data_IF_611242114099
#
_entry.id   IF_611242114099
#
_cell.length_a   1.000
_cell.length_b   1.000
_cell.length_c   1.000
_cell.angle_alpha   90.00
_cell.angle_beta   90.00
_cell.angle_gamma   90.00
#
_symmetry.space_group_name_H-M   'P 1'
#
loop_
_entity.id
_entity.type
_entity.pdbx_description
1 polymer ?
#
# COMPACT_ATOMS: atom_id res chain seq x y z
N UNK A 1 -15.89 -44.88 -7.55
CA UNK A 1 -15.09 -44.33 -6.74
C UNK A 1 -14.21 -43.52 -7.13
N UNK A 2 -14.08 -42.37 -6.75
CA UNK A 2 -13.79 -41.06 -7.72
C UNK A 2 -12.52 -40.55 -7.11
N UNK A 3 -11.79 -40.60 -7.75
CA UNK A 3 -10.46 -39.84 -7.93
C UNK A 3 -10.37 -38.46 -7.89
N UNK A 4 -10.14 -37.67 -6.91
CA UNK A 4 -10.02 -36.31 -7.37
C UNK A 4 -8.59 -35.78 -8.32
N UNK A 5 -8.91 -35.25 -8.84
CA UNK A 5 -7.71 -34.93 -9.73
C UNK A 5 -6.90 -34.15 -8.89
N UNK A 6 -5.73 -34.52 -9.10
CA UNK A 6 -4.52 -33.95 -8.06
C UNK A 6 -3.77 -32.18 -8.43
N UNK A 7 -4.15 -31.91 -9.93
CA UNK A 7 -4.48 -30.28 -10.11
C UNK A 7 -5.28 -29.49 -9.63
N UNK A 8 -6.48 -30.20 -8.71
CA UNK A 8 -7.42 -29.13 -7.68
C UNK A 8 -6.40 -28.93 -6.97
N UNK A 9 -5.37 -29.51 -5.83
CA UNK A 9 -4.79 -29.27 -4.66
C UNK A 9 -3.44 -28.59 -5.15
N UNK A 10 -3.14 -28.46 -5.87
CA UNK A 10 -2.01 -27.63 -6.50
C UNK A 10 -1.65 -26.31 -6.84
N UNK A 11 -3.38 -25.73 -7.46
CA UNK A 11 -3.51 -24.35 -7.72
C UNK A 11 -3.61 -23.28 -6.62
N UNK A 12 -4.58 -24.17 -5.60
CA UNK A 12 -4.14 -23.22 -4.37
C UNK A 12 -3.75 -23.09 -3.51
N UNK A 13 -2.40 -23.48 -3.37
CA UNK A 13 -1.25 -23.04 -2.83
C UNK A 13 -0.29 -21.90 -4.00
N UNK A 14 -0.88 -21.90 -4.70
CA UNK A 14 -0.18 -20.55 -5.88
C UNK A 14 -0.78 -19.14 -5.71
N UNK A 15 -2.14 -19.37 -5.35
CA UNK A 15 -2.88 -17.99 -5.23
C UNK A 15 -3.02 -17.64 -3.71
N UNK A 16 -2.89 -18.74 -2.64
CA UNK A 16 -2.42 -18.34 -1.26
C UNK A 16 -0.66 -17.22 -0.86
N UNK A 17 0.02 -17.66 -2.19
CA UNK A 17 1.22 -16.92 -1.93
C UNK A 17 1.30 -15.82 -2.75
N UNK A 18 0.57 -15.63 -3.59
CA UNK A 18 0.48 -14.72 -4.62
C UNK A 18 -0.46 -13.24 -3.46
N UNK A 19 -1.32 -13.57 -2.83
CA UNK A 19 -2.14 -13.02 -2.33
C UNK A 19 -1.70 -12.51 -0.76
N UNK A 20 -0.78 -13.47 0.06
CA UNK A 20 0.01 -12.88 0.70
C UNK A 20 1.31 -11.61 0.76
N UNK A 21 1.75 -12.26 -0.55
CA UNK A 21 2.61 -10.79 -1.09
C UNK A 21 2.71 -9.53 -1.34
N UNK A 22 1.02 -9.78 -1.49
CA UNK A 22 0.16 -8.35 -2.21
C UNK A 22 -0.31 -7.53 -0.79
N UNK A 23 -0.22 -8.26 0.26
CA UNK A 23 -1.05 -7.96 1.33
C UNK A 23 0.50 -7.29 2.36
N UNK A 24 1.62 -7.91 1.97
CA UNK A 24 2.69 -7.52 2.98
C UNK A 24 3.01 -6.36 2.16
N UNK A 25 2.99 -6.05 1.09
CA UNK A 25 3.08 -4.65 0.26
C UNK A 25 2.29 -3.33 0.44
N UNK A 26 1.19 -3.95 0.35
CA UNK A 26 0.07 -2.77 1.10
C UNK A 26 0.79 -2.21 2.21
N UNK A 27 1.02 -3.22 3.44
CA UNK A 27 1.11 -3.43 4.88
C UNK A 27 2.60 -2.05 4.94
N UNK A 28 3.34 -2.47 3.84
CA UNK A 28 4.61 -1.60 3.62
C UNK A 28 4.22 -0.01 3.65
N UNK A 29 3.58 0.15 2.53
CA UNK A 29 3.24 1.08 1.70
C UNK A 29 2.67 2.07 2.61
N UNK A 30 1.19 1.14 3.66
CA UNK A 30 1.03 1.62 4.46
C UNK A 30 1.84 2.63 5.79
N UNK A 31 2.73 1.65 5.95
CA UNK A 31 3.81 2.74 6.95
C UNK A 31 4.30 3.77 6.39
N UNK A 32 4.71 3.18 5.63
CA UNK A 32 5.54 4.46 5.09
C UNK A 32 4.63 5.50 4.73
N UNK A 33 3.20 5.26 4.24
CA UNK A 33 2.83 6.80 4.21
C UNK A 33 2.27 7.55 5.82
N UNK A 34 2.25 6.43 6.46
CA UNK A 34 1.89 6.83 7.90
C UNK A 34 3.45 7.95 8.53
N UNK A 35 4.53 7.35 8.01
CA UNK A 35 6.02 7.78 9.09
C UNK A 35 5.99 9.47 7.77
N UNK A 36 5.93 9.45 6.74
CA UNK A 36 5.75 10.44 5.69
C UNK A 36 4.58 11.59 6.59
N UNK A 37 3.25 11.25 6.52
CA UNK A 37 2.48 12.11 6.84
C UNK A 37 2.33 12.69 7.97
N UNK A 38 2.76 11.74 8.98
CA UNK A 38 3.30 12.83 10.58
C UNK A 38 4.37 13.15 10.24
N UNK A 39 5.47 13.00 9.58
CA UNK A 39 6.62 14.23 9.74
C UNK A 39 6.34 15.10 9.37
N UNK A 40 5.65 15.45 8.09
CA UNK A 40 5.14 16.39 7.37
C UNK A 40 4.06 17.24 8.18
N UNK A 41 3.42 16.68 9.04
CA UNK A 41 2.41 17.57 9.78
C UNK A 41 3.12 17.58 11.14
N UNK A 42 4.28 17.39 11.84
CA UNK A 42 5.23 17.99 12.69
C UNK A 42 5.88 19.13 11.84
N UNK A 43 6.57 18.57 11.11
CA UNK A 43 7.04 19.70 10.30
C UNK A 43 6.01 21.26 9.73
N UNK A 44 5.00 20.83 9.86
CA UNK A 44 4.44 21.96 9.20
C UNK A 44 3.99 22.67 10.39
N UNK A 45 3.69 21.92 11.48
CA UNK A 45 3.24 22.50 12.63
C UNK A 45 4.69 23.57 13.40
N UNK A 46 5.23 23.06 13.22
CA UNK A 46 7.02 23.40 13.57
C UNK A 46 7.26 24.92 12.74
N UNK A 47 6.72 24.90 11.87
CA UNK A 47 7.30 25.73 10.66
C UNK A 47 5.93 26.95 11.09
N UNK A 48 4.84 26.71 12.04
CA UNK A 48 4.08 28.30 12.60
C UNK A 48 2.86 28.33 11.82
N UNK A 49 2.04 26.74 10.85
CA UNK A 49 1.08 26.73 10.81
C UNK A 49 0.20 26.53 11.67
N UNK A 50 -1.04 27.04 11.65
CA UNK A 50 -2.25 26.78 12.56
C UNK A 50 -2.65 25.22 12.19
N UNK A 51 -2.51 24.58 13.57
CA UNK A 51 -3.27 23.04 14.05
C UNK A 51 -3.76 22.47 12.76
N UNK A 52 -5.00 22.97 12.62
CA UNK A 52 -5.83 22.24 11.38
C UNK A 52 -5.32 22.80 10.31
N UNK A 53 -4.37 23.39 9.37
CA UNK A 53 -3.72 23.49 8.31
C UNK A 53 -2.35 22.12 8.57
N UNK A 54 -1.55 22.22 9.76
CA UNK A 54 -0.73 21.06 9.97
C UNK A 54 -1.18 19.84 9.47
N UNK A 55 -2.53 19.16 10.23
CA UNK A 55 -3.04 18.19 10.15
C UNK A 55 -3.27 18.18 8.84
N UNK A 56 -3.76 19.16 7.72
CA UNK A 56 -4.21 18.76 6.26
C UNK A 56 -3.40 18.74 5.99
N UNK A 57 -1.99 19.05 6.07
CA UNK A 57 -0.42 18.74 5.53
C UNK A 57 -0.38 17.64 5.63
N UNK A 58 -0.45 16.83 6.45
CA UNK A 58 -0.06 15.51 6.91
C UNK A 58 -1.01 14.62 6.12
N UNK A 59 -2.19 14.98 6.29
CA UNK A 59 -3.28 14.25 5.41
C UNK A 59 -3.09 14.20 4.17
N UNK A 60 -2.73 15.31 3.53
CA UNK A 60 -2.80 15.39 2.26
C UNK A 60 -1.44 14.57 1.67
N UNK A 61 -0.31 14.87 2.56
CA UNK A 61 0.79 14.08 2.47
C UNK A 61 0.92 12.74 2.37
N UNK A 62 -0.21 12.19 3.26
CA UNK A 62 -0.30 10.79 3.49
C UNK A 62 -0.81 10.26 2.16
N UNK A 63 -1.83 11.01 1.84
CA UNK A 63 -3.13 10.28 1.05
C UNK A 63 -2.16 10.53 -0.47
N UNK A 64 -1.27 11.50 -0.33
CA UNK A 64 -0.49 11.70 -1.64
C UNK A 64 0.71 10.24 -1.79
N UNK A 65 1.62 9.80 -1.16
CA UNK A 65 1.99 8.85 -0.91
C UNK A 65 1.53 7.40 -0.85
N UNK A 66 0.53 7.49 -0.55
CA UNK A 66 -0.35 6.02 -1.39
C UNK A 66 -0.70 6.12 -2.37
N UNK A 67 -1.48 6.93 -2.91
CA UNK A 67 -1.72 6.76 -4.13
C UNK A 67 -0.64 6.77 -5.28
N UNK A 68 0.72 7.55 -5.23
CA UNK A 68 1.78 7.35 -6.14
C UNK A 68 2.26 6.06 -5.92
N UNK A 69 2.13 5.31 -4.81
CA UNK A 69 2.97 4.16 -4.31
C UNK A 69 1.24 3.02 -5.11
N UNK A 70 0.80 3.49 -5.07
CA UNK A 70 -0.24 2.02 -5.71
C UNK A 70 -0.55 2.45 -7.41
N UNK A 71 -0.08 3.51 -7.57
CA UNK A 71 -0.28 4.04 -9.25
C UNK A 71 1.03 3.26 -9.44
N UNK A 72 2.56 3.41 -9.05
CA UNK A 72 3.41 2.75 -9.75
C UNK A 72 3.11 1.26 -9.14
N UNK A 73 2.39 0.92 -8.40
CA UNK A 73 2.49 -0.85 -8.21
C UNK A 73 1.05 -1.80 -9.34
N UNK A 74 0.01 -0.46 -9.66
CA UNK A 74 -0.11 -1.00 -10.85
C UNK A 74 -0.02 -0.90 -12.26
N UNK A 75 1.18 0.14 -11.93
CA UNK A 75 1.98 0.14 -13.96
C UNK A 75 3.08 -1.06 -13.81
N UNK A 76 3.61 -1.45 -12.52
CA UNK A 76 4.15 -2.31 -12.75
C UNK A 76 3.57 -3.74 -12.94
N UNK A 77 2.27 -3.90 -12.84
CA UNK A 77 1.32 -4.67 -12.66
C UNK A 77 0.75 -5.03 -14.24
N UNK A 78 0.77 -4.14 -14.84
CA UNK A 78 0.39 -3.87 -16.64
C UNK A 78 1.12 -5.13 -17.06
N UNK A 79 1.19 -5.91 -18.23
CA UNK A 79 1.67 -6.58 -19.18
C UNK A 79 2.04 -5.92 -19.81
N UNK A 80 2.97 -5.41 -20.50
CA UNK A 80 3.65 -4.83 -21.96
C UNK A 80 3.10 -5.68 -22.86
N UNK A 81 2.23 -5.05 -24.03
CA UNK A 81 1.98 -5.46 -25.16
C UNK A 81 2.84 -4.47 -25.73
#
# INVERSE_FOLDING_TARGET
>A
MLQLPARVMIDRNAVRTQNHTRLLWLAIILLTAVILGTAAGILAWMGGLPIALAILTGGSTFAGVIVVCLAVAAYLSQPSS
#
